data_IF_448752773414
#
_entry.id   IF_448752773414
#
_cell.length_a   1.000
_cell.length_b   1.000
_cell.length_c   1.000
_cell.angle_alpha   90.00
_cell.angle_beta   90.00
_cell.angle_gamma   90.00
#
_symmetry.space_group_name_H-M   'P 1'
#
loop_
_entity.id
_entity.type
_entity.pdbx_description
1 polymer ?
#
# COMPACT_ATOMS: atom_id res chain seq x y z
N UNK A 1 38.62 30.88 9.68
CA UNK A 1 37.23 30.05 9.21
C UNK A 1 37.36 28.46 9.14
N UNK A 2 36.99 27.89 9.91
CA UNK A 2 37.03 26.49 9.94
C UNK A 2 36.63 25.48 8.43
N UNK A 3 35.66 26.48 7.59
CA UNK A 3 35.30 25.93 6.76
C UNK A 3 36.12 26.07 5.55
N UNK A 4 36.82 27.32 5.44
CA UNK A 4 37.93 27.50 4.54
C UNK A 4 39.29 26.41 4.60
N UNK A 5 39.44 25.91 6.26
CA UNK A 5 40.26 24.99 6.30
C UNK A 5 39.89 23.70 5.91
N UNK A 6 38.80 23.21 5.69
CA UNK A 6 38.41 21.96 5.20
C UNK A 6 38.33 22.34 3.66
N UNK A 7 38.00 23.44 2.97
CA UNK A 7 38.43 22.95 1.68
C UNK A 7 39.53 23.08 1.35
N UNK A 8 40.84 23.73 1.73
CA UNK A 8 41.85 23.66 1.66
C UNK A 8 42.73 22.34 1.62
N UNK A 9 42.01 21.34 2.92
CA UNK A 9 42.31 20.21 3.20
C UNK A 9 41.79 19.53 2.33
N UNK A 10 40.38 19.58 2.11
CA UNK A 10 39.72 18.81 0.82
C UNK A 10 40.54 18.61 -0.29
N UNK A 11 41.33 19.90 -1.15
CA UNK A 11 41.92 20.04 -2.53
C UNK A 11 43.25 19.93 -1.98
N UNK A 12 43.74 20.06 -1.25
CA UNK A 12 45.25 19.04 -1.11
C UNK A 12 45.54 17.55 -0.97
N UNK A 13 43.64 16.91 -0.57
CA UNK A 13 43.61 15.78 -0.79
C UNK A 13 43.51 14.92 0.53
N UNK A 14 44.18 16.16 1.64
CA UNK A 14 44.06 15.38 2.90
C UNK A 14 42.38 15.10 3.38
N UNK A 15 41.93 14.10 2.83
CA UNK A 15 40.18 13.74 3.41
C UNK A 15 39.84 13.67 4.68
N UNK A 16 41.02 12.87 5.28
CA UNK A 16 40.37 12.40 6.78
C UNK A 16 40.09 13.70 7.61
N UNK A 17 41.26 14.96 7.33
CA UNK A 17 41.19 16.36 7.77
C UNK A 17 40.18 16.80 7.45
N UNK A 18 39.81 16.94 6.07
CA UNK A 18 38.42 17.27 5.50
C UNK A 18 37.44 16.51 6.68
N UNK A 19 36.76 15.57 6.52
CA UNK A 19 35.78 15.14 7.22
C UNK A 19 35.94 15.64 8.89
N UNK A 20 37.41 15.79 9.69
CA UNK A 20 37.20 16.41 10.88
C UNK A 20 37.11 17.84 11.00
N UNK A 21 37.18 18.90 10.04
CA UNK A 21 36.91 19.97 10.22
C UNK A 21 35.33 20.23 9.48
N UNK A 22 35.20 19.65 8.41
CA UNK A 22 33.55 19.68 8.22
C UNK A 22 33.19 19.40 9.11
N UNK A 23 33.23 18.27 10.49
CA UNK A 23 32.55 17.95 11.49
C UNK A 23 32.70 18.56 12.26
N UNK A 24 33.31 19.52 12.29
CA UNK A 24 33.54 21.01 13.45
C UNK A 24 32.49 22.34 12.87
N UNK A 25 32.91 22.04 11.53
CA UNK A 25 31.96 23.41 11.29
C UNK A 25 30.61 23.17 11.11
N UNK A 26 29.81 21.60 11.05
CA UNK A 26 28.77 21.21 10.95
C UNK A 26 28.36 21.56 12.78
N UNK A 27 28.85 21.07 13.39
CA UNK A 27 28.66 21.60 15.14
C UNK A 27 28.55 22.71 15.28
N UNK A 28 29.23 23.98 14.80
CA UNK A 28 29.13 25.52 14.96
C UNK A 28 28.06 25.97 14.27
N UNK A 29 27.68 25.59 12.64
CA UNK A 29 26.54 26.04 12.13
C UNK A 29 25.57 24.58 11.22
N UNK A 30 25.08 23.75 12.15
CA UNK A 30 24.19 22.91 11.19
C UNK A 30 23.12 22.87 10.87
N UNK A 31 22.86 23.88 10.54
CA UNK A 31 21.69 24.27 9.44
C UNK A 31 22.36 25.12 8.03
N UNK A 32 23.45 24.37 7.76
CA UNK A 32 24.51 25.10 6.72
C UNK A 32 24.10 23.66 5.30
N UNK A 33 23.55 23.62 4.81
CA UNK A 33 23.85 22.12 3.61
C UNK A 33 24.76 22.02 3.16
N UNK A 34 25.57 22.76 2.87
CA UNK A 34 26.92 23.01 1.77
C UNK A 34 27.80 22.10 2.68
N UNK A 35 27.69 22.39 3.79
CA UNK A 35 28.57 21.13 4.94
C UNK A 35 28.85 20.64 5.06
N UNK A 36 27.36 19.88 4.81
CA UNK A 36 27.12 18.04 4.21
C UNK A 36 27.50 17.75 2.86
N UNK A 37 26.55 18.31 2.13
CA UNK A 37 27.32 18.09 1.03
C UNK A 37 28.70 18.24 0.99
N UNK A 38 29.30 18.94 1.39
CA UNK A 38 30.27 18.69 0.80
C UNK A 38 31.28 17.27 1.39
N UNK A 39 30.97 17.34 3.05
CA UNK A 39 31.71 16.27 3.92
C UNK A 39 30.92 14.67 3.13
N UNK A 40 29.64 15.10 2.61
CA UNK A 40 29.48 14.06 1.96
C UNK A 40 30.21 13.43 0.36
N UNK A 41 30.86 14.56 -0.52
CA UNK A 41 31.87 14.43 -1.03
C UNK A 41 33.53 13.74 -0.77
N UNK A 42 33.50 14.11 0.28
CA UNK A 42 34.38 13.66 0.90
C UNK A 42 34.27 11.83 1.43
N UNK A 43 33.58 11.29 2.03
CA UNK A 43 32.81 10.41 1.91
C UNK A 43 32.56 9.26 0.62
N UNK A 44 32.06 9.58 -0.36
CA UNK A 44 32.20 9.37 -1.89
C UNK A 44 34.24 8.97 -2.33
N UNK A 45 34.90 9.85 -2.02
CA UNK A 45 35.94 9.97 -2.36
C UNK A 45 37.10 8.84 -1.65
N UNK A 46 35.97 8.57 -0.26
CA UNK A 46 36.60 7.56 0.57
C UNK A 46 36.24 6.18 0.49
N UNK A 47 35.19 6.32 -0.63
CA UNK A 47 34.26 4.77 -0.06
C UNK A 47 33.38 4.50 0.61
N UNK A 48 33.47 5.33 1.23
CA UNK A 48 32.07 5.13 2.49
C UNK A 48 30.71 5.96 1.89
N UNK A 49 29.94 4.87 1.40
CA UNK A 49 28.76 5.37 0.85
C UNK A 49 27.72 5.76 1.43
N UNK A 50 27.22 4.39 2.61
CA UNK A 50 26.26 5.07 3.70
C UNK A 50 26.23 6.33 4.50
N UNK A 51 27.78 6.63 4.90
CA UNK A 51 28.04 7.83 5.31
C UNK A 51 27.64 8.95 4.37
N UNK A 52 28.23 9.25 3.32
CA UNK A 52 27.69 10.17 2.39
C UNK A 52 26.55 10.17 2.04
N UNK A 53 25.34 8.63 2.27
CA UNK A 53 24.02 9.07 1.81
C UNK A 53 23.17 9.76 3.32
N UNK A 54 23.99 9.83 4.43
CA UNK A 54 23.10 10.48 5.63
C UNK A 54 23.66 11.79 5.55
N UNK A 55 24.50 12.14 5.04
CA UNK A 55 25.24 13.68 4.77
C UNK A 55 24.28 13.92 3.53
N UNK A 56 23.66 13.29 2.75
CA UNK A 56 23.21 13.79 1.27
C UNK A 56 21.33 14.17 1.78
N UNK A 57 21.13 13.00 2.51
CA UNK A 57 19.49 13.46 3.00
C UNK A 57 19.31 14.55 3.90
N UNK A 58 20.76 14.82 5.07
CA UNK A 58 20.67 15.92 5.80
C UNK A 58 20.83 17.21 4.88
N UNK A 59 21.26 17.29 4.00
CA UNK A 59 21.68 18.33 3.13
C UNK A 59 20.03 19.09 2.23
N UNK A 60 19.55 17.52 1.98
CA UNK A 60 18.98 17.50 0.86
C UNK A 60 16.74 18.32 2.18
N UNK A 61 17.38 17.89 3.09
CA UNK A 61 16.21 18.54 3.88
C UNK A 61 15.86 19.47 4.42
N UNK A 62 17.67 20.32 4.56
CA UNK A 62 17.69 21.66 4.42
C UNK A 62 17.75 22.22 2.95
N UNK A 63 18.29 22.03 1.89
CA UNK A 63 17.75 22.67 0.78
C UNK A 63 17.28 21.62 -0.30
N UNK A 64 16.15 21.57 -0.67
CA UNK A 64 16.02 20.40 -1.71
C UNK A 64 15.96 20.67 -3.28
N UNK A 65 16.76 21.97 -3.46
CA UNK A 65 16.60 22.36 -4.87
C UNK A 65 18.20 22.23 -5.50
N UNK A 66 18.81 21.58 -4.72
CA UNK A 66 20.61 21.63 -4.57
C UNK A 66 20.92 20.52 -5.02
N UNK A 67 21.75 20.70 -6.58
CA UNK A 67 21.65 19.19 -7.29
C UNK A 67 23.26 18.64 -6.44
N UNK A 68 24.05 18.92 -5.82
CA UNK A 68 25.02 18.92 -5.13
C UNK A 68 25.02 17.50 -4.33
N UNK A 69 23.90 17.43 -3.55
CA UNK A 69 23.63 16.30 -2.61
C UNK A 69 23.28 15.10 -3.15
N UNK A 70 22.31 15.35 -4.35
CA UNK A 70 21.60 14.18 -5.67
C UNK A 70 22.74 13.66 -6.39
N UNK A 71 23.66 14.51 -6.95
CA UNK A 71 24.86 14.13 -6.82
C UNK A 71 25.60 13.03 -6.64
N UNK A 72 25.96 13.74 -5.34
CA UNK A 72 27.03 12.58 -4.22
C UNK A 72 26.31 11.72 -3.71
N UNK A 73 24.63 11.45 -3.73
CA UNK A 73 24.13 10.52 -3.30
C UNK A 73 23.55 9.46 -4.63
N UNK A 74 23.79 9.67 -5.57
CA UNK A 74 23.70 8.97 -6.74
C UNK A 74 25.17 8.13 -7.21
N UNK A 75 25.97 8.86 -6.58
CA UNK A 75 27.01 8.27 -6.66
C UNK A 75 27.24 7.19 -5.53
N UNK A 76 27.29 7.55 -4.47
CA UNK A 76 27.14 6.72 -3.37
C UNK A 76 26.01 5.36 -3.20
N UNK A 77 25.30 5.65 -4.10
CA UNK A 77 24.01 4.64 -4.50
C UNK A 77 24.71 3.72 -5.56
N UNK A 78 25.73 4.19 -6.25
CA UNK A 78 26.34 3.31 -7.66
C UNK A 78 27.48 2.42 -7.00
N UNK A 79 28.13 3.38 -5.85
CA UNK A 79 29.12 2.22 -5.26
C UNK A 79 28.04 1.15 -4.20
N UNK A 80 27.10 1.23 -4.22
CA UNK A 80 26.03 0.02 -3.42
C UNK A 80 25.65 -0.79 -4.05
N UNK A 81 25.91 -0.63 -5.42
CA UNK A 81 24.97 -1.33 -6.29
C UNK A 81 23.62 -1.36 -6.43
N UNK A 82 23.02 -0.28 -5.91
CA UNK A 82 21.59 0.34 -6.09
C UNK A 82 21.18 1.10 -7.22
N UNK A 83 21.05 0.51 -8.53
CA UNK A 83 20.90 1.30 -9.42
C UNK A 83 19.52 2.15 -9.75
N UNK A 84 18.75 1.80 -9.09
CA UNK A 84 17.24 2.81 -9.32
C UNK A 84 17.20 3.73 -8.79
N UNK A 85 17.77 3.55 -7.84
CA UNK A 85 18.41 5.01 -6.81
C UNK A 85 19.12 5.67 -7.34
N UNK A 86 20.18 5.30 -7.44
CA UNK A 86 21.31 5.80 -8.65
C UNK A 86 20.87 6.62 -9.39
N UNK A 87 19.97 6.25 -10.51
CA UNK A 87 19.58 6.50 -11.75
C UNK A 87 18.83 7.41 -11.19
N UNK A 88 17.46 7.66 -10.50
CA UNK A 88 16.72 8.18 -9.84
C UNK A 88 17.66 9.52 -9.47
N UNK A 89 18.53 9.73 -8.88
CA UNK A 89 19.33 10.73 -7.94
C UNK A 89 20.34 11.59 -8.87
N UNK A 90 21.13 10.53 -9.57
CA UNK A 90 21.48 11.49 -10.84
C UNK A 90 20.90 12.03 -11.93
N UNK A 91 19.89 11.12 -12.43
CA UNK A 91 18.81 12.15 -13.02
C UNK A 91 18.40 13.17 -12.88
N UNK A 92 18.18 13.35 -11.55
CA UNK A 92 17.37 14.77 -10.94
C UNK A 92 18.36 15.78 -10.42
N UNK A 93 19.68 15.62 -10.35
CA UNK A 93 20.80 16.37 -9.82
C UNK A 93 20.86 16.77 -11.21
N UNK A 94 20.98 16.21 -12.81
CA UNK A 94 21.35 16.79 -14.12
C UNK A 94 19.77 17.66 -14.29
N UNK A 95 18.24 17.47 -14.04
CA UNK A 95 17.76 18.29 -13.97
C UNK A 95 17.89 19.61 -13.09
N UNK A 96 18.74 19.43 -12.16
CA UNK A 96 18.62 20.81 -11.22
C UNK A 96 19.73 21.66 -11.83
N UNK A 97 20.84 21.22 -12.50
CA UNK A 97 22.52 21.89 -12.17
C UNK A 97 22.64 20.71 -13.52
N UNK A 98 22.63 21.09 -15.04
CA UNK A 98 23.35 19.81 -16.07
C UNK A 98 25.31 19.63 -15.20
N UNK A 99 25.46 18.47 -15.36
CA UNK A 99 27.14 18.20 -15.41
C UNK A 99 27.09 17.03 -16.07
N UNK A 100 27.85 16.98 -16.99
CA UNK A 100 28.53 16.17 -17.93
C UNK A 100 28.65 15.11 -17.44
N UNK A 101 29.88 14.89 -16.72
CA UNK A 101 29.63 13.78 -15.78
C UNK A 101 28.95 12.87 -15.19
N UNK A 102 28.15 13.78 -14.47
CA UNK A 102 27.01 12.94 -13.85
C UNK A 102 25.88 12.59 -14.80
N UNK A 103 25.99 13.25 -16.34
CA UNK A 103 25.31 13.03 -17.21
C UNK A 103 25.76 11.22 -17.71
N UNK A 104 27.10 11.24 -18.13
CA UNK A 104 27.81 10.42 -18.66
C UNK A 104 27.40 8.98 -17.46
N UNK A 105 27.62 9.31 -16.10
CA UNK A 105 27.63 8.11 -15.02
C UNK A 105 25.92 7.96 -15.08
N UNK A 106 24.56 8.72 -15.10
CA UNK A 106 23.33 8.51 -15.22
C UNK A 106 23.55 7.32 -16.49
N UNK A 107 23.93 7.95 -17.78
CA UNK A 107 24.12 6.87 -18.97
C UNK A 107 24.86 5.02 -18.89
N UNK A 108 25.41 5.46 -17.79
CA UNK A 108 25.72 3.65 -17.43
C UNK A 108 25.16 3.20 -16.44
N UNK A 109 24.00 3.91 -15.41
CA UNK A 109 23.55 3.35 -14.40
C UNK A 109 21.98 2.48 -15.23
N UNK A 110 21.67 3.83 -16.02
CA UNK A 110 20.27 3.55 -16.61
C UNK A 110 19.90 2.51 -16.98
N UNK A 111 20.67 1.11 -17.80
CA UNK A 111 20.43 0.14 -18.35
C UNK A 111 19.99 -1.21 -17.57
N UNK A 112 21.36 -1.09 -16.38
CA UNK A 112 21.21 -1.55 -15.01
C UNK A 112 19.85 -1.59 -14.16
N UNK A 113 19.34 -0.05 -14.13
CA UNK A 113 18.25 0.36 -13.31
C UNK A 113 16.63 -0.38 -14.04
N UNK A 114 17.18 -0.09 -15.32
CA UNK A 114 15.82 -1.01 -16.02
C UNK A 114 15.50 -2.52 -16.38
N UNK A 115 16.90 -2.87 -16.21
CA UNK A 115 16.96 -4.39 -16.41
C UNK A 115 16.07 -4.62 -14.83
N UNK A 116 15.98 -4.06 -13.55
CA UNK A 116 15.77 -4.23 -12.53
C UNK A 116 14.01 -4.05 -12.26
N UNK A 117 14.06 -3.19 -12.59
CA UNK A 117 12.58 -2.43 -12.51
C UNK A 117 11.67 -3.23 -13.68
N UNK A 118 12.20 -3.42 -14.62
CA UNK A 118 11.67 -4.65 -15.74
C UNK A 118 11.23 -6.15 -15.42
N UNK A 119 12.56 -6.55 -14.36
CA UNK A 119 11.99 -7.74 -14.25
C UNK A 119 10.85 -8.25 -12.90
N UNK A 120 11.18 -6.83 -11.64
CA UNK A 120 10.49 -6.23 -10.81
C UNK A 120 8.81 -6.24 -11.86
N UNK A 121 8.52 -5.46 -12.30
CA UNK A 121 7.17 -5.85 -12.83
C UNK A 121 6.89 -6.81 -13.47
N UNK A 122 7.77 -7.41 -14.58
CA UNK A 122 7.31 -8.87 -14.60
C UNK A 122 7.01 -9.85 -13.46
N UNK A 123 7.20 -9.92 -12.29
CA UNK A 123 7.33 -11.10 -11.31
C UNK A 123 5.63 -10.29 -10.69
N UNK A 124 5.67 -8.75 -10.29
CA UNK A 124 4.53 -8.42 -10.05
C UNK A 124 3.36 -8.68 -11.05
N UNK A 125 3.06 -8.60 -12.23
CA UNK A 125 2.04 -9.31 -13.30
C UNK A 125 2.02 -10.53 -13.42
N UNK A 126 2.75 -11.39 -13.16
CA UNK A 126 2.63 -12.82 -12.46
C UNK A 126 2.64 -12.84 -11.12
N UNK A 127 2.94 -12.03 -10.34
CA UNK A 127 1.88 -12.81 -9.00
C UNK A 127 0.67 -12.67 -8.59
N UNK A 128 -0.22 -10.96 -9.53
CA UNK A 128 -1.06 -10.62 -9.75
C UNK A 128 -2.03 -11.40 -10.21
N UNK A 129 -1.69 -11.78 -11.50
CA UNK A 129 -2.06 -12.95 -12.43
C UNK A 129 -2.42 -14.16 -11.82
N UNK A 130 -1.76 -14.60 -11.32
CA UNK A 130 -1.78 -16.57 -10.28
C UNK A 130 -2.72 -15.99 -9.44
N UNK A 131 -2.97 -14.72 -8.51
CA UNK A 131 -3.51 -14.24 -7.58
C UNK A 131 -5.45 -13.99 -7.92
N UNK A 132 -5.29 -13.62 -9.22
CA UNK A 132 -6.52 -13.78 -9.98
C UNK A 132 -7.62 -14.62 -10.50
N UNK A 133 -6.20 -15.57 -10.99
CA UNK A 133 -6.73 -17.21 -11.72
C UNK A 133 -7.45 -18.61 -10.22
N UNK A 134 -6.34 -17.92 -9.08
CA UNK A 134 -6.86 -18.23 -8.28
C UNK A 134 -8.17 -18.00 -7.63
N UNK A 135 -8.46 -16.81 -7.37
CA UNK A 135 -9.62 -16.34 -6.65
C UNK A 135 -10.93 -16.89 -7.83
N UNK A 136 -10.59 -16.47 -8.89
CA UNK A 136 -11.47 -17.01 -10.00
C UNK A 136 -12.06 -18.51 -10.38
N UNK A 137 -10.76 -19.60 -9.81
CA UNK A 137 -11.44 -20.84 -9.11
C UNK A 137 -12.08 -20.98 -7.97
N UNK A 138 -11.54 -20.30 -7.23
CA UNK A 138 -12.43 -19.84 -5.69
C UNK A 138 -13.92 -19.83 -5.95
N UNK A 139 -14.12 -18.82 -6.49
CA UNK A 139 -15.50 -18.26 -7.03
C UNK A 139 -15.82 -19.53 -7.83
N UNK A 140 -15.27 -20.23 -8.76
CA UNK A 140 -16.09 -20.74 -9.42
C UNK A 140 -16.82 -22.37 -8.48
N UNK A 141 -15.65 -22.85 -7.30
CA UNK A 141 -16.19 -23.47 -6.67
C UNK A 141 -17.05 -23.09 -5.82
N UNK A 142 -17.43 -21.75 -4.80
CA UNK A 142 -18.66 -21.56 -4.19
C UNK A 142 -19.35 -21.22 -5.40
N UNK A 143 -19.92 -21.10 -6.43
CA UNK A 143 -20.98 -21.60 -7.27
C UNK A 143 -21.23 -22.80 -7.38
N UNK A 144 -20.48 -23.86 -8.35
CA UNK A 144 -20.78 -25.12 -7.98
C UNK A 144 -20.93 -26.16 -6.39
N UNK A 145 -20.45 -25.23 -5.72
CA UNK A 145 -20.59 -26.01 -4.36
C UNK A 145 -22.04 -25.44 -3.88
N UNK A 146 -22.56 -24.03 -4.22
CA UNK A 146 -23.80 -23.85 -4.48
C UNK A 146 -24.52 -24.63 -5.07
N UNK A 147 -24.56 -25.07 -6.31
CA UNK A 147 -25.16 -25.58 -7.15
C UNK A 147 -25.58 -27.33 -6.97
N UNK A 148 -24.73 -27.79 -6.39
CA UNK A 148 -25.07 -29.11 -5.60
C UNK A 148 -25.61 -29.22 -4.68
N UNK A 149 -25.93 -28.52 -3.70
CA UNK A 149 -26.78 -27.82 -2.74
C UNK A 149 -28.59 -27.52 -2.92
N UNK A 150 -28.88 -27.51 -4.37
CA UNK A 150 -29.92 -27.22 -4.72
C UNK A 150 -30.31 -28.63 -5.96
N UNK A 151 -30.81 -29.62 -5.42
CA UNK A 151 -31.20 -30.67 -5.93
C UNK A 151 -32.71 -30.38 -6.24
N UNK A 152 -33.13 -30.34 -7.73
CA UNK A 152 -34.72 -30.35 -7.84
C UNK A 152 -34.90 -31.50 -7.56
N UNK A 153 -35.64 -31.90 -6.88
CA UNK A 153 -36.05 -33.34 -6.98
C UNK A 153 -37.28 -33.49 -6.59
N UNK A 154 -38.66 -33.91 -7.31
CA UNK A 154 -39.84 -34.29 -7.25
C UNK A 154 -39.33 -35.58 -7.28
N UNK A 155 -40.05 -36.08 -6.33
CA UNK A 155 -40.72 -37.65 -7.10
C UNK A 155 -42.28 -37.95 -6.36
N UNK A 156 -43.13 -38.21 -6.97
CA UNK A 156 -44.71 -38.00 -7.04
C UNK A 156 -44.64 -39.48 -6.30
N UNK A 157 -45.70 -39.44 -5.37
CA UNK A 157 -46.63 -40.96 -4.54
C UNK A 157 -46.00 -42.12 -4.16
N UNK A 158 -45.97 -42.57 -3.25
CA UNK A 158 -45.65 -43.99 -2.94
C UNK A 158 -45.55 -44.19 -1.07
N UNK A 159 -46.88 -44.37 -0.74
CA UNK A 159 -47.50 -45.24 0.49
C UNK A 159 -47.27 -44.56 2.15
N UNK A 160 -48.28 -45.26 2.62
CA UNK A 160 -48.73 -44.45 4.00
C UNK A 160 -48.17 -45.20 5.28
N UNK A 161 -48.09 -44.52 5.93
CA UNK A 161 -47.90 -45.00 7.57
C UNK A 161 -46.67 -45.69 8.73
N UNK A 162 -47.03 -44.54 9.70
CA UNK A 162 -46.53 -45.17 10.95
C UNK A 162 -44.76 -44.01 11.49
N UNK A 163 -45.30 -43.05 11.95
CA UNK A 163 -44.92 -42.88 14.07
C UNK A 163 -44.69 -41.47 13.91
N UNK A 164 -45.05 -41.47 15.11
CA UNK A 164 -45.55 -39.94 15.87
C UNK A 164 -44.34 -39.10 16.45
N UNK A 165 -44.60 -37.46 15.46
CA UNK A 165 -43.75 -36.74 17.19
C UNK A 165 -41.95 -36.49 17.10
N UNK A 166 -41.81 -35.44 16.29
CA UNK A 166 -40.91 -34.34 16.78
C UNK A 166 -39.74 -34.65 15.84
N UNK A 167 -39.83 -33.87 14.83
CA UNK A 167 -38.30 -33.80 13.68
C UNK A 167 -38.22 -31.92 14.66
N UNK A 168 -37.39 -32.22 15.31
CA UNK A 168 -35.93 -31.20 15.96
C UNK A 168 -34.96 -30.93 15.28
N UNK A 169 -35.08 -31.23 14.01
CA UNK A 169 -34.32 -30.34 12.88
C UNK A 169 -33.05 -29.14 12.55
N UNK A 170 -31.73 -29.04 12.36
CA UNK A 170 -31.17 -28.19 12.03
C UNK A 170 -30.43 -27.56 12.68
N UNK A 171 -29.72 -27.44 13.93
CA UNK A 171 -28.37 -26.83 14.18
C UNK A 171 -27.56 -26.74 12.72
N UNK A 172 -27.21 -25.80 12.11
CA UNK A 172 -26.17 -25.29 11.28
C UNK A 172 -26.34 -24.10 10.99
N UNK A 173 -25.62 -23.64 11.90
CA UNK A 173 -25.39 -22.13 11.32
C UNK A 173 -24.36 -21.64 10.30
N UNK A 174 -25.01 -20.87 9.87
CA UNK A 174 -24.58 -20.10 8.61
C UNK A 174 -23.16 -19.57 8.59
N UNK A 175 -22.14 -20.23 7.46
CA UNK A 175 -20.65 -19.33 8.16
C UNK A 175 -20.42 -17.93 7.12
N UNK A 176 -20.01 -17.41 8.12
CA UNK A 176 -19.53 -15.99 7.98
C UNK A 176 -20.34 -14.67 8.76
N UNK A 177 -21.57 -15.19 9.63
CA UNK A 177 -22.43 -13.88 10.06
C UNK A 177 -22.05 -13.99 11.46
N UNK A 178 -21.10 -14.69 11.99
CA UNK A 178 -20.08 -14.36 13.39
C UNK A 178 -19.46 -13.38 13.42
N UNK A 179 -20.37 -11.94 13.25
CA UNK A 179 -18.68 -11.26 13.43
C UNK A 179 -19.49 -9.73 13.91
N UNK A 180 -20.47 -9.63 13.62
CA UNK A 180 -21.06 -8.39 13.47
C UNK A 180 -21.59 -8.39 14.83
N UNK A 181 -21.45 -7.13 15.63
CA UNK A 181 -21.98 -6.72 17.11
C UNK A 181 -23.72 -6.16 17.22
N UNK A 182 -24.34 -6.63 17.77
CA UNK A 182 -25.26 -6.08 17.09
C UNK A 182 -26.50 -6.98 15.85
N UNK A 183 -25.81 -7.66 15.12
CA UNK A 183 -26.75 -8.32 14.16
C UNK A 183 -27.82 -9.87 14.47
N UNK A 184 -27.79 -9.81 15.88
CA UNK A 184 -28.93 -10.66 16.34
C UNK A 184 -29.57 -9.85 16.54
N UNK A 185 -30.05 -8.83 17.51
CA UNK A 185 -30.67 -7.75 17.89
C UNK A 185 -31.07 -7.10 16.32
N UNK A 186 -31.23 -6.90 15.41
CA UNK A 186 -31.32 -6.61 14.56
C UNK A 186 -32.46 -7.37 14.06
N UNK A 187 -31.91 -9.21 13.85
CA UNK A 187 -32.86 -10.03 13.26
C UNK A 187 -34.13 -11.12 14.31
N UNK A 188 -33.82 -9.89 15.52
CA UNK A 188 -35.07 -9.95 16.39
C UNK A 188 -36.39 -8.94 16.16
N UNK A 189 -35.87 -8.00 15.30
CA UNK A 189 -36.91 -7.36 15.43
C UNK A 189 -37.90 -7.60 14.39
N UNK A 190 -39.02 -7.14 15.19
CA UNK A 190 -40.78 -7.65 14.39
C UNK A 190 -40.82 -6.55 13.02
N UNK A 191 -40.01 -5.59 13.11
CA UNK A 191 -40.29 -4.58 11.70
C UNK A 191 -39.36 -4.91 11.10
N UNK A 192 -38.48 -5.04 10.93
CA UNK A 192 -36.88 -5.11 10.93
C UNK A 192 -37.12 -6.25 9.66
N UNK A 193 -37.92 -7.96 10.47
CA UNK A 193 -38.46 -8.60 9.88
C UNK A 193 -39.55 -8.64 8.40
N UNK A 194 -40.18 -7.67 8.74
CA UNK A 194 -41.33 -7.63 7.99
C UNK A 194 -40.90 -6.68 6.67
N UNK A 195 -39.98 -5.82 7.13
CA UNK A 195 -39.73 -5.57 5.65
C UNK A 195 -38.52 -5.92 4.91
N UNK A 196 -38.22 -7.16 5.50
CA UNK A 196 -37.30 -8.38 5.05
C UNK A 196 -38.31 -9.07 4.00
N UNK A 197 -38.94 -9.04 4.69
CA UNK A 197 -40.45 -9.98 3.66
C UNK A 197 -40.75 -8.72 1.96
N UNK A 198 -40.04 -7.87 2.05
CA UNK A 198 -40.73 -7.34 0.68
C UNK A 198 -39.18 -7.48 -0.13
N UNK A 199 -39.55 -7.97 -1.55
CA UNK A 199 -38.52 -8.33 -2.01
C UNK A 199 -37.36 -7.57 -2.73
N UNK A 200 -37.53 -6.15 -2.79
CA UNK A 200 -37.06 -5.42 -2.85
C UNK A 200 -36.03 -4.66 -1.79
N UNK A 201 -36.26 -5.02 -1.11
CA UNK A 201 -35.45 -4.73 0.51
C UNK A 201 -34.54 -5.75 0.58
N UNK A 202 -35.00 -6.83 0.18
CA UNK A 202 -33.81 -8.05 0.50
C UNK A 202 -32.94 -8.39 -0.81
N UNK A 203 -33.29 -8.07 -2.04
CA UNK A 203 -32.62 -7.41 -3.11
C UNK A 203 -31.63 -6.59 -2.85
N UNK A 204 -31.61 -5.59 -2.01
CA UNK A 204 -30.94 -3.84 -1.67
C UNK A 204 -30.18 -4.67 -0.51
N UNK A 205 -30.36 -4.96 0.47
CA UNK A 205 -29.91 -5.85 1.55
C UNK A 205 -28.85 -6.61 1.23
N UNK A 206 -29.34 -7.63 -0.16
CA UNK A 206 -28.28 -8.30 -0.22
C UNK A 206 -27.00 -7.63 -0.85
N UNK A 207 -27.46 -6.66 -2.16
CA UNK A 207 -26.63 -5.92 -2.97
C UNK A 207 -25.84 -4.89 -2.01
N UNK A 208 -25.83 -4.32 -0.87
CA UNK A 208 -25.06 -3.39 0.12
C UNK A 208 -24.42 -4.40 0.90
N UNK A 209 -24.86 -5.40 1.05
CA UNK A 209 -24.14 -6.94 2.21
C UNK A 209 -22.78 -7.48 1.44
N UNK A 210 -23.01 -7.05 0.56
CA UNK A 210 -21.64 -7.78 -0.41
C UNK A 210 -20.41 -7.00 -1.02
N UNK A 211 -21.34 -5.85 -1.32
CA UNK A 211 -20.70 -4.25 -1.37
C UNK A 211 -21.11 -3.22 -0.87
N UNK A 212 -20.59 -2.56 0.30
CA UNK A 212 -21.01 -1.29 0.70
C UNK A 212 -21.30 -0.42 -0.11
N UNK A 213 -20.44 0.34 -1.24
CA UNK A 213 -20.47 1.01 -2.19
C UNK A 213 -22.05 1.62 -2.89
N UNK A 214 -22.85 0.18 -2.94
CA UNK A 214 -23.51 -0.39 -4.03
C UNK A 214 -25.22 0.95 -2.54
N UNK A 215 -24.74 1.14 -1.61
CA UNK A 215 -25.92 1.73 -0.93
C UNK A 215 -26.17 2.98 -1.42
N UNK A 216 -25.74 3.73 -2.49
CA UNK A 216 -25.74 5.10 -3.17
C UNK A 216 -27.31 4.60 -4.05
N UNK A 217 -27.32 3.66 -4.53
CA UNK A 217 -28.23 2.91 -6.02
C UNK A 217 -29.39 3.09 -5.13
N UNK A 218 -29.57 2.70 -3.72
CA UNK A 218 -30.61 2.98 -2.84
C UNK A 218 -30.98 4.22 -2.48
N UNK A 219 -31.04 5.31 -2.46
CA UNK A 219 -31.07 6.39 -1.33
C UNK A 219 -32.16 7.05 -2.10
N UNK A 220 -32.60 6.84 -3.36
CA UNK A 220 -33.88 7.47 -3.72
C UNK A 220 -35.17 6.15 -3.63
N UNK A 221 -34.96 5.15 -3.52
CA UNK A 221 -35.93 4.27 -2.73
C UNK A 221 -36.45 4.25 -1.51
N UNK A 222 -37.75 4.76 -1.41
CA UNK A 222 -38.17 4.88 0.20
C UNK A 222 -38.27 4.42 1.08
N UNK A 223 -38.75 3.02 0.35
CA UNK A 223 -38.70 1.61 1.47
C UNK A 223 -37.65 1.48 1.92
N UNK A 224 -36.20 1.47 1.47
CA UNK A 224 -34.90 1.28 1.55
C UNK A 224 -34.79 2.58 2.83
N UNK A 225 -34.82 3.50 2.63
CA UNK A 225 -34.55 4.93 3.22
C UNK A 225 -34.78 4.72 4.65
N UNK A 226 -36.55 4.29 4.50
CA UNK A 226 -37.32 4.21 5.94
C UNK A 226 -36.83 2.94 6.46
N UNK A 227 -36.30 1.81 6.20
CA UNK A 227 -35.81 1.03 6.67
C UNK A 227 -34.65 1.17 7.49
N UNK A 228 -33.64 1.62 7.06
CA UNK A 228 -32.20 2.54 7.05
C UNK A 228 -32.11 3.50 8.39
N UNK A 229 -33.23 4.38 8.11
CA UNK A 229 -33.45 6.02 9.14
C UNK A 229 -34.48 4.63 10.42
N UNK A 230 -34.78 3.40 10.53
CA UNK A 230 -35.31 3.30 11.46
C UNK A 230 -34.47 2.21 12.00
N UNK A 231 -33.15 1.31 11.37
CA UNK A 231 -32.10 1.10 11.69
C UNK A 231 -31.15 2.18 12.74
N UNK A 232 -31.00 3.04 12.34
CA UNK A 232 -29.89 4.55 12.71
C UNK A 232 -30.64 4.60 13.52
N UNK A 233 -32.12 5.57 13.84
CA UNK A 233 -32.77 5.62 15.28
C UNK A 233 -32.55 4.47 16.36
N UNK A 234 -32.70 3.25 15.80
CA UNK A 234 -32.81 2.02 16.69
C UNK A 234 -31.44 1.65 17.59
N UNK A 235 -30.24 1.45 16.52
CA UNK A 235 -29.01 1.29 16.67
C UNK A 235 -28.07 1.74 16.50
N UNK A 236 -27.95 2.91 15.93
CA UNK A 236 -26.96 3.82 16.09
C UNK A 236 -26.78 5.00 16.88
N UNK A 237 -27.28 4.75 18.23
CA UNK A 237 -26.98 5.72 19.51
C UNK A 237 -26.44 5.06 20.38
N UNK A 238 -25.45 4.06 20.71
CA UNK A 238 -24.36 4.08 21.31
C UNK A 238 -23.03 4.45 21.10
N UNK A 239 -22.57 6.00 21.40
CA UNK A 239 -21.14 6.66 21.71
C UNK A 239 -20.45 6.02 22.37
#
# INVERSE_FOLDING_TARGET
MIYMAAIEALNDGELQKAIDLFTDAIKLSPHLAILYAKRASVFVKLQKPNAAIRDCNRAVEIIPDSAQPYKCQGKAYRLLDHWEEAAHDLALACKLDYDEDVSAMLKEVQPRAQKIAEHRRKYEIERVKKAQEENEREEARRQSGAQYGSFPGGFPGGMPGGFPGGMTGMGGGMPGMAGMPGLNEILSDPEVLAAMQDPEVMVAFQDVAQNPANMSKYQSNSKIMNLISKLSAKFGGQA
#
